data_IF_850368012776
#
_entry.id   IF_850368012776
#
_cell.length_a   1.000
_cell.length_b   1.000
_cell.length_c   1.000
_cell.angle_alpha   90.00
_cell.angle_beta   90.00
_cell.angle_gamma   90.00
#
_symmetry.space_group_name_H-M   'P 1'
#
loop_
_entity.id
_entity.type
_entity.pdbx_description
1 polymer ?
#
# COMPACT_ATOMS: atom_id res chain seq x y z
N UNK A 1 73.76 26.50 -14.32
CA UNK A 1 73.52 26.19 -12.83
C UNK A 1 71.64 25.66 -12.97
N UNK A 2 71.78 24.13 -12.58
CA UNK A 2 70.93 23.68 -12.84
C UNK A 2 69.58 23.76 -11.74
N UNK A 3 68.41 23.68 -12.47
CA UNK A 3 66.89 22.59 -11.70
C UNK A 3 66.06 23.66 -10.75
N UNK A 4 64.96 23.81 -11.44
CA UNK A 4 63.40 23.49 -10.61
C UNK A 4 63.22 22.75 -9.40
N UNK A 5 62.63 23.48 -8.66
CA UNK A 5 61.21 22.92 -9.10
C UNK A 5 59.86 23.79 -7.72
N UNK A 6 58.48 23.46 -8.17
CA UNK A 6 57.16 23.26 -7.23
C UNK A 6 56.64 24.60 -6.93
N UNK A 7 55.68 25.09 -6.72
CA UNK A 7 54.14 24.63 -6.15
C UNK A 7 53.05 25.59 -7.17
N UNK A 8 51.81 24.92 -7.77
CA UNK A 8 50.81 25.09 -8.09
C UNK A 8 49.62 26.09 -7.78
N UNK A 9 48.36 26.18 -8.71
CA UNK A 9 47.89 26.97 -9.40
C UNK A 9 46.82 28.04 -8.41
N UNK A 10 46.46 28.56 -8.79
CA UNK A 10 45.03 29.55 -8.72
C UNK A 10 43.37 29.80 -9.81
N UNK A 11 42.71 29.80 -9.93
CA UNK A 11 41.63 30.21 -10.50
C UNK A 11 41.54 31.39 -11.34
N UNK A 12 40.70 30.97 -12.59
CA UNK A 12 39.47 31.30 -12.04
C UNK A 12 38.85 30.81 -13.86
N UNK A 13 37.54 30.72 -13.76
CA UNK A 13 36.04 31.13 -14.69
C UNK A 13 36.17 30.76 -16.02
N UNK A 14 35.81 29.55 -16.72
CA UNK A 14 34.72 29.08 -17.36
C UNK A 14 33.48 29.62 -16.95
N UNK A 15 32.56 30.17 -17.33
CA UNK A 15 31.32 29.97 -17.90
C UNK A 15 30.78 28.92 -18.87
N UNK A 16 29.91 28.59 -18.48
CA UNK A 16 29.13 27.28 -19.48
C UNK A 16 27.77 27.12 -19.47
N UNK A 17 26.99 27.85 -20.51
CA UNK A 17 25.25 27.71 -20.00
C UNK A 17 25.27 26.00 -20.11
N UNK A 18 24.64 25.76 -19.05
CA UNK A 18 23.46 24.43 -18.67
C UNK A 18 22.62 24.37 -19.15
N UNK A 19 22.03 23.95 -20.35
CA UNK A 19 20.36 23.86 -21.06
C UNK A 19 19.97 22.98 -20.14
N UNK A 20 19.00 23.13 -19.51
CA UNK A 20 18.18 22.22 -18.60
C UNK A 20 17.33 21.50 -19.32
N UNK A 21 18.30 19.98 -19.37
CA UNK A 21 17.19 18.67 -20.24
C UNK A 21 15.79 18.81 -18.99
N UNK A 22 14.67 19.29 -19.52
CA UNK A 22 14.04 18.80 -18.99
C UNK A 22 13.34 17.32 -19.37
N UNK A 23 13.33 16.25 -18.80
CA UNK A 23 13.44 15.06 -18.73
C UNK A 23 11.82 15.32 -18.46
N UNK A 24 11.23 14.87 -19.52
CA UNK A 24 9.48 14.60 -20.02
C UNK A 24 9.50 12.97 -19.24
N UNK A 25 8.73 12.99 -17.84
CA UNK A 25 8.44 11.91 -17.75
C UNK A 25 7.20 11.34 -18.74
N UNK A 26 7.39 10.70 -20.00
CA UNK A 26 6.60 10.16 -20.75
C UNK A 26 5.86 8.81 -20.27
N UNK A 27 4.20 8.97 -19.91
CA UNK A 27 3.18 8.50 -19.54
C UNK A 27 3.39 7.10 -20.72
N UNK A 28 3.96 5.99 -20.35
CA UNK A 28 3.71 4.22 -21.06
C UNK A 28 4.46 3.49 -20.49
N UNK A 29 3.85 2.92 -19.42
CA UNK A 29 3.96 1.55 -18.56
C UNK A 29 2.59 0.67 -18.94
N UNK A 30 2.43 0.44 -20.22
CA UNK A 30 1.89 -0.61 -20.91
C UNK A 30 2.56 -1.88 -21.84
N UNK A 31 2.87 -3.04 -21.31
CA UNK A 31 3.05 -4.10 -21.93
C UNK A 31 4.61 -4.25 -21.10
N UNK A 32 4.25 -5.44 -20.42
CA UNK A 32 5.37 -6.65 -19.92
C UNK A 32 4.93 -7.24 -18.30
N UNK A 33 4.59 -8.63 -18.76
CA UNK A 33 4.70 -9.46 -17.90
C UNK A 33 5.44 -9.26 -16.72
N UNK A 34 6.94 -9.11 -16.89
CA UNK A 34 8.09 -9.34 -15.63
C UNK A 34 7.93 -8.34 -14.70
N UNK A 35 7.47 -7.09 -15.32
CA UNK A 35 7.29 -5.67 -13.75
C UNK A 35 6.33 -6.52 -12.63
N UNK A 36 4.86 -6.53 -13.62
CA UNK A 36 3.93 -7.30 -11.95
C UNK A 36 4.04 -8.77 -11.42
N UNK A 37 5.35 -9.54 -12.41
CA UNK A 37 6.05 -10.04 -11.18
C UNK A 37 6.96 -10.47 -10.24
N UNK A 38 7.76 -9.02 -10.31
CA UNK A 38 8.80 -8.50 -9.57
C UNK A 38 8.39 -7.90 -8.57
N UNK A 39 7.56 -7.04 -7.98
CA UNK A 39 6.76 -6.72 -6.85
C UNK A 39 6.31 -7.43 -6.04
N UNK A 40 5.90 -8.42 -6.42
CA UNK A 40 5.36 -9.99 -5.83
C UNK A 40 6.14 -10.61 -5.89
N UNK A 41 7.03 -11.24 -6.43
CA UNK A 41 8.26 -12.02 -5.55
C UNK A 41 8.95 -11.23 -4.72
N UNK A 42 9.48 -10.20 -4.93
CA UNK A 42 10.05 -9.37 -3.90
C UNK A 42 9.55 -9.27 -2.59
N UNK A 43 8.11 -9.16 -2.86
CA UNK A 43 7.47 -9.25 -1.19
C UNK A 43 6.88 -10.18 -0.87
N UNK A 44 7.04 -11.45 -1.35
CA UNK A 44 6.16 -12.36 -0.90
C UNK A 44 8.16 -13.27 -0.46
N UNK A 45 9.25 -12.95 -1.04
CA UNK A 45 10.45 -13.13 -0.49
C UNK A 45 10.92 -12.45 0.87
N UNK A 46 10.37 -11.41 1.18
CA UNK A 46 10.66 -10.84 2.26
C UNK A 46 9.65 -11.53 3.54
N UNK A 47 8.43 -11.25 2.86
CA UNK A 47 7.32 -11.99 3.78
C UNK A 47 7.76 -13.41 4.77
N UNK A 48 8.07 -13.95 3.26
CA UNK A 48 8.18 -15.69 3.83
C UNK A 48 10.03 -15.85 4.48
N UNK A 49 10.97 -14.78 4.25
CA UNK A 49 11.65 -14.70 5.20
C UNK A 49 11.75 -14.66 6.52
N UNK A 50 10.64 -13.57 6.72
CA UNK A 50 9.95 -12.85 8.13
C UNK A 50 9.08 -13.74 8.91
N UNK A 51 9.13 -14.92 8.68
CA UNK A 51 8.00 -15.72 9.25
C UNK A 51 8.64 -17.02 10.63
N UNK A 52 8.21 -16.76 11.24
CA UNK A 52 8.59 -17.88 12.69
C UNK A 52 9.17 -19.12 12.60
N UNK A 53 8.33 -19.86 11.37
CA UNK A 53 7.96 -21.47 10.96
C UNK A 53 8.35 -21.45 9.65
N UNK A 54 9.72 -21.91 9.48
CA UNK A 54 10.77 -22.42 8.29
C UNK A 54 9.25 -23.51 7.76
N UNK A 55 8.74 -23.18 6.50
CA UNK A 55 8.33 -23.95 5.66
C UNK A 55 8.90 -24.28 4.55
N UNK A 56 9.00 -25.08 3.83
CA UNK A 56 9.29 -25.11 2.17
C UNK A 56 8.69 -24.33 1.27
N UNK A 57 7.41 -24.10 1.00
CA UNK A 57 6.51 -23.59 0.47
C UNK A 57 5.59 -22.67 1.00
N UNK A 58 5.22 -21.87 1.28
CA UNK A 58 4.67 -20.65 1.75
C UNK A 58 3.50 -20.00 0.54
N UNK A 59 2.40 -19.90 0.64
CA UNK A 59 1.56 -19.27 -0.70
C UNK A 59 1.85 -18.16 -0.86
N UNK A 60 1.95 -17.51 -2.23
CA UNK A 60 1.56 -16.17 -2.55
C UNK A 60 0.59 -15.85 -2.09
N UNK A 61 -0.26 -15.82 -2.34
CA UNK A 61 -1.93 -15.64 -1.25
C UNK A 61 -1.45 -15.15 0.14
N UNK A 62 -0.85 -15.90 1.07
CA UNK A 62 -0.93 -15.59 2.62
C UNK A 62 0.32 -14.97 2.46
N UNK A 63 1.47 -14.53 1.57
CA UNK A 63 2.37 -13.64 2.01
C UNK A 63 2.18 -12.58 1.50
N UNK A 64 1.20 -11.49 0.38
CA UNK A 64 0.63 -10.82 0.13
C UNK A 64 0.09 -10.68 0.99
N UNK A 65 -1.10 -11.36 1.61
CA UNK A 65 -1.72 -10.30 2.46
C UNK A 65 -0.86 -10.26 3.75
N UNK A 66 -0.03 -10.95 4.67
CA UNK A 66 0.90 -10.54 5.47
C UNK A 66 1.55 -9.20 5.08
N UNK A 67 2.18 -8.72 3.71
CA UNK A 67 2.80 -7.51 3.38
C UNK A 67 1.93 -6.34 3.60
N UNK A 68 0.44 -6.83 3.24
CA UNK A 68 -0.68 -5.75 3.39
C UNK A 68 -0.77 -5.38 4.49
N UNK A 69 -0.95 -6.28 5.54
CA UNK A 69 -1.59 -6.30 7.30
C UNK A 69 -0.09 -5.66 7.81
N UNK A 70 1.16 -6.04 7.91
CA UNK A 70 2.09 -5.64 8.05
C UNK A 70 2.43 -4.09 7.55
N UNK A 71 1.77 -3.37 6.63
CA UNK A 71 1.30 -1.95 6.16
C UNK A 71 -0.13 -1.12 6.71
N UNK A 72 -0.81 -2.23 7.51
CA UNK A 72 -1.71 -1.16 8.24
C UNK A 72 -1.22 -0.96 9.71
N UNK A 73 -1.92 -0.13 10.13
CA UNK A 73 -2.20 0.05 11.65
C UNK A 73 -1.56 -1.33 12.63
N UNK A 74 -0.67 -0.55 13.48
CA UNK A 74 -0.19 -2.05 14.83
C UNK A 74 -1.74 -2.16 15.69
N UNK A 75 -2.69 -2.36 15.27
CA UNK A 75 -3.88 -2.70 15.83
C UNK A 75 -4.63 -3.44 15.25
N UNK A 76 -5.69 -4.16 16.01
CA UNK A 76 -6.40 -5.38 15.59
C UNK A 76 -7.28 -4.99 13.84
N UNK A 77 -7.01 -5.76 13.22
CA UNK A 77 -7.64 -5.59 11.59
C UNK A 77 -9.04 -6.32 11.57
N UNK A 78 -9.73 -5.97 11.38
CA UNK A 78 -11.14 -6.80 11.05
C UNK A 78 -11.44 -7.25 9.04
N UNK A 79 -11.60 -8.46 9.34
CA UNK A 79 -11.81 -9.10 7.87
C UNK A 79 -12.67 -8.14 7.22
N UNK A 80 -13.44 -7.63 7.43
CA UNK A 80 -14.27 -6.92 7.14
C UNK A 80 -13.77 -5.69 6.29
N UNK A 81 -12.30 -5.46 6.77
CA UNK A 81 -11.81 -3.86 6.17
C UNK A 81 -11.00 -4.61 5.00
N UNK A 82 -10.43 -5.40 5.16
CA UNK A 82 -9.38 -6.04 4.50
C UNK A 82 -10.59 -6.41 2.69
N UNK A 83 -11.68 -7.12 3.11
CA UNK A 83 -12.68 -7.82 1.87
C UNK A 83 -13.08 -6.80 1.08
N UNK A 84 -14.09 -6.02 1.93
CA UNK A 84 -14.34 -5.13 1.83
C UNK A 84 -13.55 -3.86 0.98
N UNK A 85 -12.69 -3.72 1.19
CA UNK A 85 -11.82 -3.15 0.74
C UNK A 85 -11.33 -2.87 -0.65
N UNK A 86 -11.16 -4.43 -1.14
CA UNK A 86 -10.98 -5.07 -2.55
C UNK A 86 -12.03 -5.36 -2.85
N UNK A 87 -13.59 -5.62 -2.39
CA UNK A 87 -15.05 -5.53 -3.95
C UNK A 87 -15.03 -4.63 -3.87
N UNK A 88 -15.92 -4.95 -5.14
CA UNK A 88 -16.84 -4.35 -5.75
C UNK A 88 -17.75 -3.11 -4.96
N UNK A 89 -17.83 -1.85 -5.14
CA UNK A 89 -18.35 -1.13 -4.06
C UNK A 89 -19.63 -0.06 -5.10
N UNK A 90 -20.61 0.53 -4.52
CA UNK A 90 -21.70 1.50 -4.58
C UNK A 90 -20.96 2.66 -4.89
N UNK A 91 -20.40 4.04 -5.76
CA UNK A 91 -20.36 5.04 -5.89
C UNK A 91 -21.35 5.90 -6.82
N UNK A 92 -21.13 7.14 -6.17
CA UNK A 92 -21.73 8.51 -6.96
C UNK A 92 -20.96 8.44 -7.96
N UNK A 93 -21.74 8.55 -9.80
CA UNK A 93 -20.98 9.13 -10.49
C UNK A 93 -21.33 10.41 -10.53
N UNK A 94 -20.70 11.22 -11.45
CA UNK A 94 -20.33 11.95 -12.16
C UNK A 94 -22.21 13.32 -12.54
N UNK A 95 -22.85 11.86 -12.65
CA UNK A 95 -24.55 12.75 -13.17
C UNK A 95 -25.12 12.18 -11.55
N UNK A 96 -24.89 12.11 -10.57
CA UNK A 96 -25.10 11.77 -9.53
C UNK A 96 -26.35 10.64 -9.26
N UNK A 97 -25.94 10.01 -10.47
CA UNK A 97 -26.10 8.34 -9.95
C UNK A 97 -25.12 7.28 -9.32
N UNK A 98 -25.86 6.12 -9.19
CA UNK A 98 -25.02 5.30 -8.21
C UNK A 98 -24.47 4.56 -9.38
N UNK A 99 -23.37 3.88 -9.14
CA UNK A 99 -22.37 2.76 -10.18
C UNK A 99 -21.73 1.67 -9.05
N UNK A 100 -21.72 0.98 -9.66
CA UNK A 100 -20.34 -0.25 -9.05
C UNK A 100 -19.12 0.10 -9.60
N UNK A 101 -18.28 0.13 -8.40
CA UNK A 101 -16.56 0.46 -8.90
C UNK A 101 -15.44 -0.59 -8.39
N UNK A 102 -14.87 -1.37 -9.07
CA UNK A 102 -13.50 -2.27 -8.54
C UNK A 102 -13.04 -1.15 -7.81
N UNK A 103 -12.35 -1.95 -6.91
CA UNK A 103 -10.74 -1.30 -6.69
C UNK A 103 -9.51 -1.12 -7.80
N UNK A 104 -9.72 -1.47 -8.63
CA UNK A 104 -9.01 -1.77 -10.21
C UNK A 104 -8.75 -0.01 -10.42
N UNK A 105 -10.35 0.31 -10.40
CA UNK A 105 -10.50 2.10 -10.83
C UNK A 105 -9.48 2.89 -9.90
N UNK A 106 -9.17 2.94 -8.67
CA UNK A 106 -8.13 3.37 -7.97
C UNK A 106 -6.82 2.56 -7.42
N UNK A 107 -6.45 1.93 -8.26
CA UNK A 107 -5.05 1.55 -8.50
C UNK A 107 -4.63 0.80 -7.42
N UNK A 108 -5.62 -0.39 -6.68
CA UNK A 108 -5.11 -1.39 -6.50
C UNK A 108 -5.21 -2.70 -7.36
N UNK A 109 -3.89 -3.20 -7.21
CA UNK A 109 -3.10 -3.83 -8.04
C UNK A 109 -4.08 -5.22 -8.19
N UNK A 110 -3.98 -6.07 -9.55
CA UNK A 110 -5.03 -6.80 -9.62
C UNK A 110 -4.93 -7.86 -9.34
N UNK A 111 -3.75 -8.08 -8.23
CA UNK A 111 -3.49 -9.55 -7.89
C UNK A 111 -4.27 -9.69 -6.41
N UNK A 112 -3.67 -8.29 -5.37
CA UNK A 112 -4.87 -7.49 -4.20
C UNK A 112 -6.53 -7.86 -4.84
N UNK A 113 -6.66 -7.37 -5.67
CA UNK A 113 -7.89 -7.69 -6.06
C UNK A 113 -8.67 -9.25 -6.07
N UNK A 114 -7.74 -9.39 -6.59
CA UNK A 114 -8.64 -11.44 -6.86
C UNK A 114 -7.80 -11.65 -5.80
N UNK A 115 -7.29 -11.84 -4.49
CA UNK A 115 -6.90 -11.90 -3.45
C UNK A 115 -8.15 -11.57 -2.47
N UNK A 116 -8.38 -10.36 -2.56
CA UNK A 116 -9.07 -9.95 -1.10
C UNK A 116 -10.47 -9.71 -1.34
N UNK A 117 -10.93 -9.92 -1.94
CA UNK A 117 -12.37 -9.73 -3.08
C UNK A 117 -13.14 -11.16 -2.94
N UNK A 118 -11.95 -12.36 -2.51
CA UNK A 118 -12.61 -13.78 -3.16
C UNK A 118 -12.45 -14.04 -1.43
N UNK A 119 -13.98 -13.97 -0.78
CA UNK A 119 -13.77 -14.77 0.46
C UNK A 119 -12.71 -16.06 1.13
N UNK A 120 -12.90 -17.21 -0.17
CA UNK A 120 -12.09 -18.21 0.21
C UNK A 120 -11.12 -18.25 -0.02
N UNK A 121 -10.29 -17.14 -1.21
CA UNK A 121 -8.84 -17.08 -0.87
C UNK A 121 -8.14 -16.12 -0.16
N UNK A 122 -9.21 -15.03 0.66
CA UNK A 122 -7.99 -14.26 2.12
C UNK A 122 -8.71 -15.13 2.72
N UNK A 123 -9.64 -16.31 3.10
CA UNK A 123 -9.55 -16.77 4.44
C UNK A 123 -8.53 -18.27 4.63
N UNK A 124 -8.45 -18.77 3.43
CA UNK A 124 -7.35 -19.56 3.04
C UNK A 124 -5.93 -19.03 3.55
N UNK A 125 -5.44 -17.93 3.13
CA UNK A 125 -4.50 -16.79 3.30
C UNK A 125 -4.38 -16.57 4.60
N UNK A 126 -5.54 -16.21 5.46
CA UNK A 126 -5.50 -15.50 6.74
C UNK A 126 -5.06 -16.86 7.57
N UNK A 127 -5.45 -17.93 7.40
CA UNK A 127 -5.46 -19.68 8.23
C UNK A 127 -4.31 -20.01 7.73
N UNK A 128 -3.43 -20.22 7.02
CA UNK A 128 -1.99 -20.23 6.59
C UNK A 128 -1.41 -19.29 7.63
N UNK A 129 -1.37 -17.99 7.34
CA UNK A 129 -0.83 -16.90 8.73
C UNK A 129 -0.99 -17.09 9.92
N UNK A 130 -2.23 -17.64 10.42
CA UNK A 130 -2.17 -18.12 11.37
C UNK A 130 -1.70 -19.52 11.83
N UNK A 131 -1.66 -20.37 10.89
CA UNK A 131 -0.81 -21.66 10.79
C UNK A 131 0.48 -21.23 11.54
N UNK A 132 0.92 -20.24 10.72
CA UNK A 132 2.90 -19.82 10.36
C UNK A 132 3.22 -18.88 12.23
N UNK A 133 1.96 -18.63 13.06
CA UNK A 133 2.08 -18.13 13.89
C UNK A 133 2.52 -16.41 13.68
N UNK A 134 2.48 -16.29 12.02
CA UNK A 134 2.25 -14.84 11.75
C UNK A 134 1.42 -13.90 12.09
N UNK A 135 -0.11 -14.29 12.35
CA UNK A 135 -1.20 -13.55 12.85
C UNK A 135 -1.70 -13.91 13.58
N UNK A 136 -2.63 -13.37 14.85
CA UNK A 136 -3.58 -14.40 15.51
C UNK A 136 -4.81 -13.60 14.84
N UNK A 137 -6.07 -14.57 15.36
CA UNK A 137 -7.56 -14.54 14.75
C UNK A 137 -7.80 -14.26 16.41
N UNK A 138 -8.87 -13.43 16.84
CA UNK A 138 -9.49 -13.04 17.66
C UNK A 138 -10.81 -13.42 17.52
N UNK A 139 -12.00 -13.59 18.34
CA UNK A 139 -12.87 -14.11 17.96
C UNK A 139 -14.60 -13.63 17.45
N UNK A 140 -14.06 -12.01 17.24
CA UNK A 140 -14.58 -11.17 16.61
C UNK A 140 -14.51 -10.59 15.31
N UNK A 141 -13.87 -11.99 14.48
CA UNK A 141 -13.08 -12.04 13.14
C UNK A 141 -12.15 -10.55 13.03
N UNK A 142 -11.16 -10.78 13.85
CA UNK A 142 -10.37 -9.91 13.77
C UNK A 142 -9.32 -10.17 13.82
N UNK A 143 -7.66 -9.37 12.86
CA UNK A 143 -6.42 -10.13 13.20
C UNK A 143 -5.60 -9.19 13.37
N UNK A 144 -4.48 -9.78 14.08
CA UNK A 144 -3.86 -8.86 15.19
C UNK A 144 -1.84 -9.16 13.98
N UNK A 145 -1.03 -8.97 13.96
CA UNK A 145 -0.06 -8.97 13.26
C UNK A 145 0.95 -9.18 14.64
N UNK A 146 1.86 -10.39 14.55
CA UNK A 146 3.10 -10.82 15.50
C UNK A 146 3.86 -9.03 14.86
N UNK A 147 4.06 -8.38 16.00
CA UNK A 147 4.78 -7.00 16.16
C UNK A 147 6.58 -7.86 15.54
N UNK A 148 6.88 -9.01 15.98
CA UNK A 148 8.23 -9.05 15.81
C UNK A 148 8.15 -9.47 13.94
N UNK A 149 7.39 -10.09 13.20
CA UNK A 149 6.85 -10.26 11.99
C UNK A 149 6.86 -9.02 11.40
N UNK A 150 6.02 -7.99 12.02
CA UNK A 150 5.96 -6.78 11.45
C UNK A 150 7.29 -6.12 11.07
N UNK A 151 8.00 -5.90 12.07
CA UNK A 151 9.16 -5.00 12.01
C UNK A 151 10.34 -6.05 11.00
N UNK A 152 10.50 -7.29 10.93
CA UNK A 152 11.02 -8.31 9.89
C UNK A 152 10.20 -7.97 8.55
N UNK A 153 9.51 -7.93 8.58
CA UNK A 153 8.49 -7.71 7.03
C UNK A 153 9.00 -6.51 6.36
N UNK A 154 9.16 -5.01 7.47
CA UNK A 154 8.94 -3.77 7.38
C UNK A 154 10.67 -3.58 6.58
N UNK A 155 11.70 -4.37 7.44
CA UNK A 155 13.30 -4.18 7.52
C UNK A 155 13.57 -5.13 6.01
N UNK A 156 13.07 -5.96 5.78
CA UNK A 156 13.29 -7.38 4.67
C UNK A 156 12.93 -6.42 3.14
N UNK A 157 11.68 -5.97 3.37
CA UNK A 157 10.98 -5.15 1.98
C UNK A 157 12.06 -4.35 1.85
N UNK A 158 12.10 -4.22 0.43
CA UNK A 158 12.97 -2.96 -0.45
C UNK A 158 12.59 -2.18 -0.30
N UNK A 159 13.29 -0.92 -0.43
CA UNK A 159 12.74 0.43 -0.17
C UNK A 159 12.07 0.75 -0.85
N UNK A 160 12.59 0.49 -2.27
CA UNK A 160 11.62 0.83 -3.79
C UNK A 160 9.71 0.36 -3.43
N UNK A 161 9.78 -0.61 -2.71
CA UNK A 161 8.39 -1.29 -2.53
C UNK A 161 7.03 -0.45 -1.26
N UNK A 162 7.87 0.25 -0.59
CA UNK A 162 7.17 0.54 0.92
C UNK A 162 6.26 1.58 0.00
N UNK A 163 6.68 2.29 -0.51
CA UNK A 163 5.16 3.47 -1.36
C UNK A 163 4.16 2.55 -1.92
N UNK A 164 4.63 1.79 -3.04
CA UNK A 164 3.78 0.60 -3.31
C UNK A 164 3.15 0.03 -2.44
N UNK A 165 2.75 -0.65 -1.09
CA UNK A 165 2.29 -1.07 -0.11
C UNK A 165 1.77 -0.51 0.75
N UNK A 166 2.28 0.92 0.95
CA UNK A 166 1.27 2.30 2.37
C UNK A 166 0.20 3.12 0.65
N UNK A 167 0.68 2.65 -0.27
CA UNK A 167 -0.41 2.97 -1.17
C UNK A 167 -1.78 1.64 -1.21
N UNK A 168 -1.45 0.73 -1.12
CA UNK A 168 -2.11 -0.48 -1.41
C UNK A 168 -3.06 -0.33 -0.09
N UNK A 169 -2.56 -0.52 1.29
CA UNK A 169 -3.22 -0.50 2.68
C UNK A 169 -3.72 0.83 2.18
N UNK A 170 -3.81 1.94 2.11
CA UNK A 170 -4.47 3.15 1.98
C UNK A 170 -5.82 2.98 0.94
N UNK A 171 -5.52 2.50 -0.12
CA UNK A 171 -6.70 1.82 -0.86
C UNK A 171 -7.57 0.95 -0.42
N UNK A 172 -6.80 0.15 0.43
CA UNK A 172 -8.17 -0.52 0.99
C UNK A 172 -8.43 -0.34 2.39
N UNK A 173 -7.96 0.72 3.63
CA UNK A 173 -8.47 0.90 4.06
C UNK A 173 -9.86 2.46 3.93
N UNK A 174 -9.42 2.95 2.80
CA UNK A 174 -10.19 4.00 2.43
C UNK A 174 -11.58 3.19 1.90
N UNK A 175 -11.49 2.29 1.08
CA UNK A 175 -12.34 2.20 0.34
C UNK A 175 -13.49 1.10 1.09
N UNK A 176 -12.98 0.46 2.16
CA UNK A 176 -13.35 -0.28 3.31
C UNK A 176 -14.73 0.56 4.07
N UNK A 177 -14.39 1.94 4.17
CA UNK A 177 -15.42 3.04 5.08
C UNK A 177 -16.55 2.89 3.92
N UNK A 178 -18.01 2.68 4.81
CA UNK A 178 -19.31 2.67 4.49
C UNK A 178 -19.51 3.90 4.11
N UNK A 179 -20.45 4.05 2.05
CA UNK A 179 -20.70 5.38 1.96
C UNK A 179 -22.09 5.78 2.63
N UNK A 180 -22.32 6.51 3.92
CA UNK A 180 -23.66 6.80 4.42
C UNK A 180 -24.43 7.10 3.24
N UNK A 181 -25.66 6.16 2.99
CA UNK A 181 -26.76 6.61 2.08
C UNK A 181 -26.62 5.28 0.72
N UNK A 182 -25.53 4.87 1.18
CA UNK A 182 -25.03 3.79 -0.50
C UNK A 182 -25.28 2.63 -0.04
N UNK A 183 -24.26 2.41 1.18
CA UNK A 183 -24.23 0.82 1.65
C UNK A 183 -24.68 0.80 2.83
N UNK A 184 -26.16 -0.40 2.77
CA UNK A 184 -26.56 -0.76 4.14
C UNK A 184 -25.21 -1.60 4.97
N UNK A 185 -25.17 -1.47 6.37
CA UNK A 185 -23.95 -1.89 7.00
C UNK A 185 -23.83 -1.42 8.36
N UNK A 186 -23.16 -2.69 9.51
CA UNK A 186 -23.33 -1.95 10.47
C UNK A 186 -22.44 -0.81 11.31
N UNK A 187 -23.04 0.13 10.84
CA UNK A 187 -21.78 1.57 11.40
C UNK A 187 -20.81 1.50 12.67
N UNK A 188 -21.11 0.27 13.30
CA UNK A 188 -20.65 0.04 14.43
C UNK A 188 -18.88 -0.57 14.35
N UNK A 189 -18.67 -0.84 13.23
CA UNK A 189 -17.39 -1.48 12.77
C UNK A 189 -16.68 -0.57 12.08
N UNK A 190 -17.19 0.94 12.35
CA UNK A 190 -16.39 2.10 11.97
C UNK A 190 -15.23 2.27 12.36
N UNK A 191 -15.42 2.25 13.79
CA UNK A 191 -14.55 2.68 14.66
C UNK A 191 -13.21 1.80 14.29
N UNK A 192 -13.12 0.23 14.22
CA UNK A 192 -11.78 -0.15 13.68
C UNK A 192 -11.40 0.23 12.72
N UNK A 193 -11.78 0.61 11.64
CA UNK A 193 -11.39 0.78 10.27
C UNK A 193 -10.37 2.45 10.90
N UNK A 194 -10.91 3.07 11.37
CA UNK A 194 -10.13 4.58 11.26
C UNK A 194 -8.55 4.73 11.86
N UNK A 195 -8.48 3.65 12.82
CA UNK A 195 -6.69 3.78 12.68
C UNK A 195 -5.99 3.49 11.52
N UNK A 196 -5.99 2.28 10.86
CA UNK A 196 -5.97 2.02 9.49
C UNK A 196 -5.99 3.00 8.75
N UNK A 197 -6.60 3.99 8.59
CA UNK A 197 -6.61 4.81 7.26
C UNK A 197 -5.71 5.75 7.97
N UNK A 198 -6.43 6.81 8.90
CA UNK A 198 -5.18 7.38 9.71
C UNK A 198 -3.94 7.41 9.48
N UNK A 199 -3.21 6.09 9.97
CA UNK A 199 -2.03 5.09 9.86
C UNK A 199 -1.33 5.76 8.44
N UNK A 200 -2.36 4.51 7.22
CA UNK A 200 -2.30 4.70 5.99
C UNK A 200 -1.96 5.99 5.16
N UNK A 201 -2.60 7.10 5.56
CA UNK A 201 -2.84 8.32 5.57
C UNK A 201 -1.78 9.22 5.51
N UNK A 202 -1.51 8.86 6.86
CA UNK A 202 -0.24 9.46 7.49
C UNK A 202 1.66 9.33 7.16
N UNK A 203 1.31 7.62 6.48
CA UNK A 203 2.36 6.93 5.94
C UNK A 203 2.71 7.75 4.83
N UNK A 204 1.62 7.75 3.77
CA UNK A 204 1.61 8.45 2.45
C UNK A 204 1.91 9.65 2.52
N UNK A 205 1.51 10.64 3.38
CA UNK A 205 1.39 11.81 3.47
C UNK A 205 3.36 12.26 3.74
N UNK A 206 3.93 11.40 4.94
CA UNK A 206 5.31 12.17 5.02
C UNK A 206 5.94 11.27 4.30
N UNK A 207 6.17 10.45 3.50
CA UNK A 207 7.32 9.64 2.46
C UNK A 207 6.72 9.73 1.17
N UNK A 208 5.37 10.35 0.66
CA UNK A 208 5.10 10.00 -0.82
C UNK A 208 4.26 11.53 -1.34
N UNK A 209 5.22 12.33 -0.93
CA UNK A 209 4.29 13.63 -1.35
C UNK A 209 4.08 14.10 -2.36
N UNK A 210 4.62 13.71 -3.56
CA UNK A 210 4.19 13.68 -5.12
C UNK A 210 2.90 12.47 -5.51
N UNK A 211 3.34 11.60 -4.97
CA UNK A 211 1.58 10.69 -4.92
C UNK A 211 0.70 11.23 -3.98
N UNK A 212 1.03 11.66 -2.64
CA UNK A 212 -0.48 12.75 -2.17
C UNK A 212 -1.04 13.07 -2.68
N UNK A 213 0.04 14.20 -3.85
CA UNK A 213 -0.71 15.45 -4.88
C UNK A 213 -1.89 14.50 -5.56
N UNK A 214 -1.23 13.61 -6.23
CA UNK A 214 -1.84 12.75 -7.26
C UNK A 214 -3.23 12.16 -6.70
N UNK A 215 -2.63 10.82 -5.83
CA UNK A 215 -4.36 10.51 -5.41
C UNK A 215 -4.93 11.72 -4.39
N UNK A 216 -4.09 13.15 -4.28
CA UNK A 216 -5.25 14.00 -3.51
C UNK A 216 -5.89 14.67 -5.05
N UNK A 217 -5.93 14.23 -6.15
CA UNK A 217 -6.57 14.52 -7.03
C UNK A 217 -7.62 13.44 -7.91
N UNK A 218 -7.15 12.21 -7.65
CA UNK A 218 -7.75 11.27 -7.93
C UNK A 218 -9.10 10.80 -6.65
N UNK A 219 -8.34 10.56 -5.45
CA UNK A 219 -9.41 10.38 -4.33
C UNK A 219 -10.63 11.60 -3.70
N UNK A 220 -10.09 12.82 -4.23
CA UNK A 220 -10.07 14.21 -3.65
C UNK A 220 -11.56 14.47 -3.70
N UNK A 221 -12.45 13.82 -4.53
CA UNK A 221 -13.77 14.60 -4.21
C UNK A 221 -14.36 14.43 -2.59
N UNK A 222 -13.44 13.02 -2.02
CA UNK A 222 -13.93 12.64 -1.10
C UNK A 222 -13.03 12.72 0.51
N UNK A 223 -11.90 12.46 0.06
CA UNK A 223 -11.21 12.42 1.46
C UNK A 223 -11.50 13.73 2.15
N UNK A 224 -11.73 14.95 1.53
CA UNK A 224 -12.12 16.04 1.95
C UNK A 224 -12.98 16.20 3.08
N UNK A 225 -14.52 15.30 2.23
CA UNK A 225 -15.50 15.30 3.49
C UNK A 225 -15.55 14.10 4.76
N UNK A 226 -14.43 13.26 4.45
CA UNK A 226 -13.97 12.43 5.76
C UNK A 226 -13.64 13.44 6.77
N UNK A 227 -12.84 14.24 6.48
CA UNK A 227 -11.51 15.13 7.20
C UNK A 227 -12.55 16.30 7.73
N UNK A 228 -13.95 16.32 7.17
CA UNK A 228 -14.66 17.72 7.45
C UNK A 228 -15.90 17.04 8.12
N UNK A 229 -16.08 15.99 8.55
CA UNK A 229 -16.97 15.23 9.49
C UNK A 229 -16.34 14.99 10.86
N UNK A 230 -15.51 15.45 11.43
CA UNK A 230 -15.28 15.28 12.69
C UNK A 230 -16.45 16.47 13.21
N UNK A 231 -16.86 16.52 14.08
CA UNK A 231 -17.61 17.63 14.88
C UNK A 231 -16.56 18.69 15.86
#
# INVERSE_FOLDING_TARGET
>A
MSNSKLLTPNLDSYATNSIAKSVSMSRGFHTGSGATSLWKTLSTTAASGAVPRPRTNHSEDAMLSLVLLCSLASSEVPLDLISRGASPRRRWNAHGGIEEKDALYIALSSALVDLLSSIAKLDNALCELVSLSAISKSSDETYMVNRAVQARVSDSLPPELHSFWRLQALVVAYRSIPWKYLELGPFGVRELFIPHLRHTLQGVRNHDHLIAQATAMTLCGFIIILILLEP
#
